data_IF_962980643263
#
_entry.id   IF_962980643263
#
_cell.length_a   1.000
_cell.length_b   1.000
_cell.length_c   1.000
_cell.angle_alpha   90.00
_cell.angle_beta   90.00
_cell.angle_gamma   90.00
#
_symmetry.space_group_name_H-M   'P 1'
#
loop_
_entity.id
_entity.type
_entity.pdbx_description
1 polymer ?
#
# COMPACT_ATOMS: atom_id res chain seq x y z
N UNK A 1 -10.54 -32.32 -11.13
CA UNK A 1 -9.55 -31.50 -11.84
C UNK A 1 -8.88 -30.95 -10.21
N UNK A 2 -7.98 -31.47 -10.02
CA UNK A 2 -6.89 -30.96 -8.93
C UNK A 2 -6.34 -29.48 -9.25
N UNK A 3 -6.74 -28.93 -8.13
CA UNK A 3 -6.13 -27.66 -8.25
C UNK A 3 -4.88 -27.44 -7.44
N UNK A 4 -4.10 -27.30 -7.98
CA UNK A 4 -2.08 -26.79 -7.76
C UNK A 4 -2.22 -25.32 -7.34
N UNK A 5 -2.52 -25.43 -5.98
CA UNK A 5 -2.30 -24.08 -5.30
C UNK A 5 -0.84 -24.03 -5.30
N UNK A 6 -0.27 -22.64 -5.99
CA UNK A 6 1.00 -22.44 -5.54
C UNK A 6 1.17 -21.15 -4.58
N UNK A 7 1.41 -21.43 -3.56
CA UNK A 7 1.45 -20.56 -2.08
C UNK A 7 2.25 -20.25 -2.46
N UNK A 8 2.89 -18.76 -3.05
CA UNK A 8 3.93 -18.13 -2.51
C UNK A 8 3.98 -17.10 -1.61
N UNK A 9 4.62 -17.47 -0.38
CA UNK A 9 4.11 -16.56 0.93
C UNK A 9 5.54 -15.55 0.49
N UNK A 10 4.92 -14.72 0.13
CA UNK A 10 5.20 -13.29 0.08
C UNK A 10 5.08 -12.14 1.19
N UNK A 11 5.83 -12.34 1.84
CA UNK A 11 5.46 -11.13 3.01
C UNK A 11 5.80 -10.11 2.65
N UNK A 12 5.28 -9.12 2.24
CA UNK A 12 5.76 -7.37 1.87
C UNK A 12 4.71 -7.17 0.77
N UNK A 13 4.62 -5.95 0.69
CA UNK A 13 4.09 -5.52 -0.70
C UNK A 13 5.14 -6.26 -1.70
N UNK A 14 4.67 -7.24 -2.43
CA UNK A 14 5.23 -7.35 -3.43
C UNK A 14 6.10 -6.50 -4.44
N UNK A 15 7.79 -6.74 -4.03
CA UNK A 15 8.25 -6.02 -4.89
C UNK A 15 8.75 -6.65 -6.47
N UNK A 16 9.74 -5.98 -7.24
CA UNK A 16 9.76 -6.60 -8.35
C UNK A 16 10.67 -8.05 -8.67
N UNK A 17 11.08 -8.63 -7.47
CA UNK A 17 11.62 -9.82 -7.20
C UNK A 17 11.10 -11.12 -7.03
N UNK A 18 9.93 -10.72 -5.80
CA UNK A 18 8.83 -11.63 -5.86
C UNK A 18 7.89 -11.56 -7.31
N UNK A 19 7.84 -10.68 -7.96
CA UNK A 19 7.41 -10.49 -9.22
C UNK A 19 8.08 -11.38 -10.18
N UNK A 20 9.05 -11.65 -10.10
CA UNK A 20 9.99 -12.03 -11.21
C UNK A 20 10.23 -13.94 -10.36
N UNK A 21 10.07 -14.10 -9.09
CA UNK A 21 10.57 -15.11 -8.65
C UNK A 21 8.68 -15.59 -9.44
N UNK A 22 7.50 -15.03 -8.98
CA UNK A 22 6.36 -15.54 -9.57
C UNK A 22 6.48 -15.54 -10.92
N UNK A 23 7.03 -15.42 -12.20
CA UNK A 23 6.46 -15.66 -13.79
C UNK A 23 7.68 -16.82 -13.71
N UNK A 24 8.76 -16.38 -13.18
CA UNK A 24 9.78 -17.91 -13.09
C UNK A 24 9.51 -19.08 -13.26
N UNK A 25 8.97 -19.36 -12.04
CA UNK A 25 8.13 -20.42 -11.55
C UNK A 25 7.15 -20.78 -12.32
N UNK A 26 6.00 -19.73 -12.76
CA UNK A 26 5.02 -20.34 -13.59
C UNK A 26 5.82 -21.15 -14.85
N UNK A 27 6.71 -20.24 -15.86
CA UNK A 27 7.48 -20.84 -16.55
C UNK A 27 7.91 -21.92 -16.40
N UNK A 28 8.59 -22.64 -15.25
CA UNK A 28 8.88 -23.61 -15.06
C UNK A 28 8.27 -24.56 -14.97
N UNK A 29 7.47 -24.32 -14.38
CA UNK A 29 6.32 -25.95 -14.59
C UNK A 29 5.35 -25.86 -15.66
N UNK A 30 4.92 -24.46 -16.71
CA UNK A 30 4.71 -24.51 -17.71
C UNK A 30 5.41 -25.06 -18.84
N UNK A 31 7.28 -25.11 -18.52
CA UNK A 31 7.66 -26.30 -19.38
C UNK A 31 7.80 -27.84 -18.73
N UNK A 32 7.91 -27.52 -17.90
CA UNK A 32 7.44 -29.12 -17.23
C UNK A 32 6.27 -29.99 -18.24
N UNK A 33 4.95 -29.22 -17.99
CA UNK A 33 3.73 -29.80 -18.63
C UNK A 33 3.64 -29.69 -20.00
N UNK A 34 4.65 -29.31 -20.99
CA UNK A 34 4.73 -28.88 -21.96
C UNK A 34 5.29 -30.19 -22.31
N UNK A 35 6.58 -31.00 -21.26
CA UNK A 35 7.34 -31.79 -21.71
C UNK A 35 6.54 -33.14 -21.09
N UNK A 36 5.30 -33.22 -21.15
CA UNK A 36 4.09 -34.54 -20.36
C UNK A 36 3.56 -35.21 -21.95
N UNK A 37 3.43 -36.15 -21.74
CA UNK A 37 2.85 -37.13 -22.56
C UNK A 37 1.49 -37.65 -22.20
N UNK A 38 0.18 -37.29 -22.58
CA UNK A 38 -0.20 -36.03 -23.25
C UNK A 38 0.14 -34.93 -22.90
N UNK A 39 0.71 -33.43 -23.13
CA UNK A 39 1.15 -32.38 -22.97
C UNK A 39 -0.33 -31.98 -21.91
N UNK A 40 0.31 -31.09 -20.72
CA UNK A 40 -0.73 -30.90 -19.40
C UNK A 40 -0.88 -29.47 -20.19
N UNK A 41 -1.96 -29.05 -19.44
CA UNK A 41 -3.06 -27.64 -19.62
C UNK A 41 -1.46 -26.43 -19.35
N UNK A 42 -1.31 -25.32 -19.62
CA UNK A 42 -0.08 -24.52 -19.05
C UNK A 42 -1.55 -23.75 -17.76
N UNK A 43 -0.66 -23.34 -17.03
CA UNK A 43 -1.04 -22.32 -16.03
C UNK A 43 -0.72 -20.89 -16.63
N UNK A 44 -2.03 -20.03 -16.39
CA UNK A 44 -2.38 -18.38 -16.75
C UNK A 44 -1.20 -17.68 -16.26
N UNK A 45 -1.17 -16.59 -16.93
CA UNK A 45 -0.37 -15.30 -16.87
C UNK A 45 -0.79 -14.66 -16.23
N UNK A 46 -0.78 -13.66 -15.79
CA UNK A 46 -1.63 -12.51 -15.45
C UNK A 46 -0.87 -11.47 -16.70
N UNK A 47 -1.49 -10.89 -17.86
CA UNK A 47 -1.23 -9.85 -18.70
C UNK A 47 -0.87 -8.60 -18.32
N UNK A 48 -0.31 -7.76 -18.79
CA UNK A 48 0.39 -6.48 -18.49
C UNK A 48 -0.79 -5.62 -18.04
N UNK A 49 -1.95 -5.89 -18.15
CA UNK A 49 -3.45 -4.80 -18.12
C UNK A 49 -3.39 -5.00 -16.96
N UNK A 50 -3.72 -6.58 -16.36
CA UNK A 50 -4.28 -7.25 -14.85
C UNK A 50 -3.13 -6.44 -13.99
N UNK A 51 -1.73 -6.94 -14.25
CA UNK A 51 -1.03 -6.40 -13.35
C UNK A 51 -1.09 -4.57 -13.09
N UNK A 52 -0.89 -3.78 -14.46
CA UNK A 52 -1.01 -2.69 -13.91
C UNK A 52 -2.79 -2.37 -13.02
N UNK A 53 -3.43 -2.81 -13.36
CA UNK A 53 -4.91 -2.33 -12.43
C UNK A 53 -4.57 -2.97 -11.57
N UNK A 54 -3.78 -3.95 -10.98
CA UNK A 54 -3.45 -4.32 -9.36
C UNK A 54 -2.69 -3.32 -8.97
N UNK A 55 -1.33 -3.24 -9.25
CA UNK A 55 -0.09 -2.23 -8.90
C UNK A 55 -1.45 -0.64 -8.32
N UNK A 56 -2.30 -0.13 -9.68
CA UNK A 56 -3.29 1.04 -9.51
C UNK A 56 -4.17 0.96 -8.45
N UNK A 57 -4.54 -0.34 -8.01
CA UNK A 57 -5.18 -0.53 -6.78
C UNK A 57 -4.97 -0.33 -5.29
N UNK A 58 -3.59 -0.92 -5.06
CA UNK A 58 -2.61 -1.16 -4.29
C UNK A 58 -1.95 0.53 -3.99
N UNK A 59 -1.54 0.62 -4.66
CA UNK A 59 -1.00 2.48 -4.77
C UNK A 59 -2.41 3.35 -4.46
N UNK A 60 -3.46 3.18 -4.64
CA UNK A 60 -4.54 4.44 -4.62
C UNK A 60 -5.05 3.59 -3.47
N UNK A 61 -4.75 2.45 -2.90
CA UNK A 61 -5.41 2.61 -1.12
C UNK A 61 -4.23 2.98 -0.71
N UNK A 62 -2.49 2.67 -0.55
CA UNK A 62 -1.83 3.62 -0.11
C UNK A 62 -1.47 5.13 -0.14
N UNK A 63 -2.08 5.84 -1.01
CA UNK A 63 -2.12 6.94 -1.04
C UNK A 63 -3.09 7.63 -0.17
N UNK A 64 -4.27 7.00 -0.34
CA UNK A 64 -5.39 7.73 0.36
C UNK A 64 -5.32 7.06 1.94
N UNK A 65 -4.30 6.61 2.45
CA UNK A 65 -3.82 6.19 3.54
C UNK A 65 -3.06 7.39 3.86
N UNK A 66 -1.77 7.40 3.38
CA UNK A 66 -1.19 8.57 3.89
C UNK A 66 -1.75 9.98 3.60
N UNK A 67 -2.60 10.13 2.64
CA UNK A 67 -3.21 11.51 2.94
C UNK A 67 -4.03 11.47 4.26
N UNK A 68 -4.63 10.55 4.40
CA UNK A 68 -5.51 10.56 5.55
C UNK A 68 -4.80 11.05 7.02
N UNK A 69 -3.41 10.69 7.45
CA UNK A 69 -2.80 10.48 8.15
C UNK A 69 -2.57 11.92 7.97
N UNK A 70 -1.57 12.28 6.80
CA UNK A 70 -1.06 13.50 6.43
C UNK A 70 -2.15 14.88 6.83
N UNK A 71 -3.69 14.77 6.82
CA UNK A 71 -4.50 15.53 7.43
C UNK A 71 -5.23 15.19 9.32
N UNK A 72 -4.73 14.09 9.31
CA UNK A 72 -4.50 14.19 11.23
C UNK A 72 -3.43 14.66 11.52
N UNK A 73 -2.35 14.56 11.30
CA UNK A 73 -1.01 15.12 11.94
C UNK A 73 -1.17 17.15 11.38
N UNK A 74 -1.77 16.91 10.25
CA UNK A 74 -2.07 18.75 9.80
C UNK A 74 -3.16 19.03 10.24
N UNK A 75 -3.59 18.91 10.80
CA UNK A 75 -4.86 19.23 12.10
C UNK A 75 -4.61 20.37 12.83
N UNK A 76 -4.39 21.48 12.17
CA UNK A 76 -3.77 22.99 13.16
C UNK A 76 -5.63 23.37 13.54
N UNK A 77 -5.17 23.85 14.85
CA UNK A 77 -6.50 24.54 15.38
C UNK A 77 -6.67 25.54 14.14
N UNK A 78 -8.42 25.37 14.34
CA UNK A 78 -8.86 26.51 13.21
C UNK A 78 -8.70 27.90 14.23
N UNK A 79 -8.87 29.01 13.45
CA UNK A 79 -8.58 30.39 13.72
C UNK A 79 -9.59 30.76 14.88
N UNK A 80 -11.17 30.06 14.95
CA UNK A 80 -11.73 30.64 15.69
C UNK A 80 -11.74 29.62 16.93
N UNK A 81 -11.15 28.41 16.78
CA UNK A 81 -10.73 27.50 17.99
C UNK A 81 -9.91 27.98 18.67
N UNK A 82 -8.60 28.52 18.00
CA UNK A 82 -7.15 29.57 18.69
C UNK A 82 -8.09 31.07 19.66
N UNK A 83 -9.09 31.52 19.02
CA UNK A 83 -9.58 32.55 19.46
C UNK A 83 -10.23 32.38 20.81
N UNK A 84 -11.30 30.98 20.29
CA UNK A 84 -12.17 30.41 22.20
C UNK A 84 -10.86 30.29 22.89
N UNK A 85 -9.71 29.38 22.60
CA UNK A 85 -8.43 29.20 23.43
C UNK A 85 -8.28 30.40 24.43
N UNK A 86 -7.24 31.56 23.50
CA UNK A 86 -7.37 32.68 23.38
C UNK A 86 -7.96 33.45 24.67
N UNK A 87 -9.39 33.63 24.43
CA UNK A 87 -10.38 34.32 24.89
C UNK A 87 -10.38 34.00 26.60
N UNK A 88 -10.57 32.52 26.86
CA UNK A 88 -10.57 31.85 28.07
C UNK A 88 -8.99 31.94 29.27
N UNK A 89 -8.03 32.02 28.09
CA UNK A 89 -6.43 31.88 28.43
C UNK A 89 -6.07 33.04 29.58
N UNK A 90 -5.40 32.04 30.37
CA UNK A 90 -5.09 33.61 31.87
C UNK A 90 -3.43 34.06 31.09
N UNK A 91 -3.54 35.57 31.79
CA UNK A 91 -2.04 36.42 31.17
C UNK A 91 -0.83 35.42 31.11
N UNK A 92 -0.63 34.51 31.97
CA UNK A 92 0.18 33.35 32.19
C UNK A 92 0.20 32.58 31.11
N UNK A 93 -0.74 31.63 31.02
CA UNK A 93 -0.70 31.10 29.50
C UNK A 93 -0.06 31.53 28.45
N UNK A 94 -0.66 32.93 28.54
CA UNK A 94 -1.02 33.70 27.12
C UNK A 94 0.73 33.64 26.78
N UNK A 95 1.26 33.65 27.88
CA UNK A 95 3.09 34.28 27.57
C UNK A 95 3.57 33.17 27.78
N UNK A 96 3.13 32.40 28.19
CA UNK A 96 4.09 30.45 27.90
C UNK A 96 3.86 30.21 26.58
N UNK A 97 2.46 29.83 25.78
CA UNK A 97 2.22 30.36 24.33
C UNK A 97 3.15 30.98 23.41
N UNK A 98 3.80 32.18 23.90
CA UNK A 98 4.37 33.40 23.22
C UNK A 98 5.75 32.86 23.59
N UNK A 99 6.11 32.39 24.52
CA UNK A 99 7.81 32.04 24.63
C UNK A 99 7.81 30.94 23.71
N UNK A 100 6.91 29.87 23.83
CA UNK A 100 7.13 28.65 23.04
C UNK A 100 7.47 28.67 21.37
N UNK A 101 7.25 29.69 21.28
CA UNK A 101 7.29 30.16 19.19
C UNK A 101 8.42 30.90 18.77
N UNK A 102 9.26 31.37 20.11
CA UNK A 102 11.07 31.93 19.96
C UNK A 102 11.62 30.94 19.94
#
# INVERSE_FOLDING_TARGET
>A
MAVIAITVNATGPADEEDRSGMEYQIDKENARRAALDPPGTPLPKSTATERKASYETIASSVIAGWHQENIQLGSVASLAQIKALWATATISQRNAAYAALQ
#
